data_IF_207839092962
#
_entry.id   IF_207839092962
#
_cell.length_a   1.000
_cell.length_b   1.000
_cell.length_c   1.000
_cell.angle_alpha   90.00
_cell.angle_beta   90.00
_cell.angle_gamma   90.00
#
_symmetry.space_group_name_H-M   'P 1'
#
loop_
_entity.id
_entity.type
_entity.pdbx_description
1 polymer ?
#
# COMPACT_ATOMS: atom_id res chain seq x y z
N UNK A 1 6.10 -10.31 -8.72
CA UNK A 1 5.36 -9.05 -9.58
C UNK A 1 5.70 -7.82 -9.90
N UNK A 2 6.07 -7.57 -11.92
CA UNK A 2 6.62 -6.34 -11.84
C UNK A 2 5.31 -5.40 -11.91
N UNK A 3 5.25 -4.73 -11.18
CA UNK A 3 4.27 -3.24 -11.58
C UNK A 3 4.69 -2.69 -12.59
N UNK A 4 4.70 -2.27 -13.54
CA UNK A 4 5.09 -1.38 -14.54
C UNK A 4 4.83 0.01 -14.15
N UNK A 5 5.78 0.72 -13.40
CA UNK A 5 5.49 1.84 -13.40
C UNK A 5 6.32 3.03 -13.97
N UNK A 6 6.41 3.96 -14.70
CA UNK A 6 7.28 5.04 -14.57
C UNK A 6 8.29 5.45 -13.93
N UNK A 7 9.62 5.06 -14.02
CA UNK A 7 10.10 5.23 -12.58
C UNK A 7 10.49 6.63 -12.51
N UNK A 8 10.36 7.72 -11.15
CA UNK A 8 11.04 7.06 -9.99
C UNK A 8 12.27 8.33 -10.31
N UNK A 9 12.26 9.31 -10.47
CA UNK A 9 13.03 10.50 -9.94
C UNK A 9 12.69 11.81 -9.92
N UNK A 10 11.74 11.44 -8.75
CA UNK A 10 11.26 13.01 -8.01
C UNK A 10 12.14 13.35 -6.89
N UNK A 11 12.49 14.44 -7.88
CA UNK A 11 14.07 15.19 -7.52
C UNK A 11 13.05 16.31 -6.13
N UNK A 12 11.88 15.68 -5.62
CA UNK A 12 11.58 16.81 -4.61
C UNK A 12 11.07 16.27 -3.02
N UNK A 13 11.55 16.84 -1.93
CA UNK A 13 11.83 16.20 -1.14
C UNK A 13 10.55 16.47 0.01
N UNK A 14 9.72 15.91 -0.63
CA UNK A 14 8.06 16.19 0.06
C UNK A 14 6.81 14.72 -1.02
N UNK A 15 7.25 14.59 -2.12
CA UNK A 15 5.93 13.72 -2.33
C UNK A 15 6.87 12.90 -3.52
N UNK A 16 6.55 11.81 -2.66
CA UNK A 16 6.96 10.22 -3.37
C UNK A 16 6.25 8.77 -2.94
N UNK A 17 6.55 7.92 -3.73
CA UNK A 17 5.76 7.27 -4.05
C UNK A 17 6.30 6.13 -3.30
N UNK A 18 6.15 4.93 -2.07
CA UNK A 18 6.54 4.14 -1.33
C UNK A 18 6.04 3.05 -1.97
N UNK A 19 6.81 1.66 -2.02
CA UNK A 19 6.01 0.41 -2.35
C UNK A 19 6.41 -0.50 -1.17
N UNK A 20 5.57 -1.45 -1.13
CA UNK A 20 5.91 -2.31 0.18
C UNK A 20 5.36 -3.53 -0.37
N UNK A 21 6.51 -4.63 -0.17
CA UNK A 21 5.64 -5.91 -0.58
C UNK A 21 5.74 -6.56 0.78
N UNK A 22 3.99 -6.79 0.93
CA UNK A 22 4.26 -7.74 2.00
C UNK A 22 4.92 -7.10 3.79
N UNK A 23 4.89 -5.81 4.10
CA UNK A 23 5.66 -5.49 5.01
C UNK A 23 5.51 -5.63 6.25
N UNK A 24 3.78 -6.84 6.80
CA UNK A 24 3.31 -6.87 7.87
C UNK A 24 3.53 -8.70 8.22
N UNK A 25 3.84 -9.22 6.77
CA UNK A 25 4.13 -10.60 6.67
C UNK A 25 4.57 -11.49 7.94
N UNK A 26 5.68 -11.29 8.31
CA UNK A 26 6.77 -11.22 8.93
C UNK A 26 6.91 -11.01 10.58
N UNK A 27 5.67 -10.19 10.70
CA UNK A 27 5.30 -9.42 12.21
C UNK A 27 4.22 -9.87 12.91
N UNK A 28 4.51 -9.84 14.21
CA UNK A 28 3.00 -10.27 15.08
C UNK A 28 2.11 -9.19 14.84
N UNK A 29 1.17 -9.44 15.28
CA UNK A 29 -0.40 -8.36 14.60
C UNK A 29 -0.21 -7.12 15.39
N UNK A 30 0.58 -6.83 16.54
CA UNK A 30 0.99 -5.76 17.46
C UNK A 30 1.79 -4.59 16.66
N UNK A 31 2.74 -5.33 16.00
CA UNK A 31 3.84 -4.58 15.20
C UNK A 31 3.16 -4.73 13.84
N UNK A 32 2.56 -5.31 13.29
CA UNK A 32 1.96 -4.85 11.92
C UNK A 32 1.40 -3.97 12.00
N UNK A 33 0.04 -3.52 12.82
CA UNK A 33 -0.56 -3.00 13.17
C UNK A 33 0.37 -1.49 12.94
N UNK A 34 1.02 -1.67 13.70
CA UNK A 34 2.04 -0.09 14.33
C UNK A 34 2.26 0.41 12.53
N UNK A 35 2.85 -0.92 12.32
CA UNK A 35 3.50 -0.44 10.44
C UNK A 35 2.26 -0.03 9.76
N UNK A 36 1.28 -0.10 9.84
CA UNK A 36 -0.26 0.33 9.03
C UNK A 36 -0.15 1.48 9.28
N UNK A 37 -0.47 2.15 11.13
CA UNK A 37 -0.71 3.18 11.44
C UNK A 37 0.26 4.01 11.20
N UNK A 38 1.51 3.90 10.85
CA UNK A 38 2.90 5.01 10.39
C UNK A 38 2.35 4.90 8.82
N UNK A 39 1.80 4.01 8.09
CA UNK A 39 1.77 4.36 6.51
C UNK A 39 0.08 5.46 6.25
N UNK A 40 -0.92 5.10 7.49
CA UNK A 40 -1.87 5.71 7.32
C UNK A 40 -1.12 7.63 7.18
N UNK A 41 -0.54 7.61 8.68
CA UNK A 41 -0.26 9.10 8.94
C UNK A 41 0.76 9.38 7.66
N UNK A 42 1.72 9.18 7.42
CA UNK A 42 2.74 9.16 5.92
C UNK A 42 2.11 9.61 5.01
N UNK A 43 0.38 9.01 4.76
CA UNK A 43 -0.66 9.04 3.51
C UNK A 43 -1.16 10.66 3.63
N UNK A 44 -1.64 10.83 4.74
CA UNK A 44 -2.82 11.63 5.32
C UNK A 44 -1.75 12.96 5.25
N UNK A 45 -0.87 12.74 6.42
CA UNK A 45 0.01 14.28 6.80
C UNK A 45 0.99 14.39 5.98
N UNK A 46 1.77 13.73 5.36
CA UNK A 46 2.51 14.19 4.66
C UNK A 46 2.19 13.92 2.67
N UNK A 47 1.16 13.26 2.55
CA UNK A 47 0.62 13.12 1.01
C UNK A 47 1.87 12.04 0.67
N UNK A 48 2.01 11.36 1.43
CA UNK A 48 2.92 10.16 0.37
C UNK A 48 1.85 9.03 -0.43
N UNK A 49 1.44 9.16 -1.15
CA UNK A 49 1.26 7.96 -1.74
C UNK A 49 1.79 6.20 -1.33
N UNK A 50 0.87 5.32 -1.14
CA UNK A 50 1.93 4.23 -0.53
C UNK A 50 1.19 2.69 -1.64
N UNK A 51 2.04 2.19 -2.21
CA UNK A 51 1.45 0.90 -2.85
C UNK A 51 1.69 0.05 -2.32
N UNK A 52 0.80 -0.72 -1.27
CA UNK A 52 0.88 -1.96 -0.24
C UNK A 52 0.58 -3.16 -0.87
N UNK A 53 1.36 -4.13 -1.37
CA UNK A 53 0.78 -5.43 -1.57
C UNK A 53 0.82 -6.44 -0.83
N UNK A 54 -0.31 -6.92 -0.34
CA UNK A 54 -0.34 -8.05 1.08
C UNK A 54 -1.81 -9.04 0.41
N UNK A 55 -1.43 -9.98 1.10
CA UNK A 55 -2.61 -10.92 0.70
C UNK A 55 -3.82 -11.26 2.23
N UNK A 56 -3.68 -10.32 2.79
CA UNK A 56 -4.21 -10.03 4.03
C UNK A 56 -5.20 -9.10 3.34
N UNK A 57 -7.09 -9.78 3.38
CA UNK A 57 -7.88 -8.74 2.99
C UNK A 57 -8.39 -7.72 4.09
N UNK A 58 -8.02 -7.50 5.22
CA UNK A 58 -8.26 -6.97 6.41
C UNK A 58 -7.45 -6.05 6.12
N UNK A 59 -6.06 -5.61 5.97
CA UNK A 59 -5.12 -5.01 5.83
C UNK A 59 -4.75 -4.35 4.38
N UNK A 60 -6.03 -5.00 3.57
CA UNK A 60 -6.54 -4.12 2.02
C UNK A 60 -7.74 -3.34 1.47
N UNK A 61 -8.51 -4.04 3.20
CA UNK A 61 -9.66 -3.23 3.30
C UNK A 61 -9.44 -1.14 4.11
N UNK A 62 -8.57 -1.52 4.41
CA UNK A 62 -8.30 -0.33 5.26
C UNK A 62 -7.52 0.64 4.20
N UNK A 63 -7.27 0.39 3.06
CA UNK A 63 -7.08 1.28 2.54
C UNK A 63 -7.97 1.67 1.41
N UNK A 64 -7.85 2.90 0.50
CA UNK A 64 -8.62 3.32 0.40
C UNK A 64 -9.05 3.22 -1.26
N UNK A 65 -8.28 2.47 -2.31
CA UNK A 65 -8.20 1.33 -3.28
C UNK A 65 -7.53 0.14 -3.25
N UNK A 66 -8.29 -0.62 -3.46
CA UNK A 66 -7.95 -2.11 -3.88
C UNK A 66 -7.98 -2.75 -5.27
N UNK A 67 -6.95 -3.20 -5.71
CA UNK A 67 -6.56 -3.99 -6.90
C UNK A 67 -6.31 -5.14 -6.57
N UNK A 68 -7.22 -6.03 -7.03
CA UNK A 68 -7.01 -7.95 -7.23
C UNK A 68 -6.58 -8.28 -8.15
N UNK A 69 -5.04 -8.55 -8.37
CA UNK A 69 -4.18 -9.55 -8.97
C UNK A 69 -3.90 -10.81 -9.43
N UNK A 70 -4.56 -12.07 -10.63
CA UNK A 70 -4.57 -12.72 -10.75
C UNK A 70 -4.18 -13.41 -11.78
N UNK A 71 -2.65 -14.39 -11.97
CA UNK A 71 -2.59 -14.48 -13.19
C UNK A 71 -1.93 -13.58 -14.52
N UNK A 72 -1.21 -12.72 -13.54
CA UNK A 72 -0.62 -11.51 -14.12
C UNK A 72 -1.52 -10.33 -14.45
N UNK A 73 -2.93 -10.62 -14.58
CA UNK A 73 -4.33 -9.40 -15.12
C UNK A 73 -5.14 -9.05 -13.90
N UNK A 74 -5.45 -7.52 -14.08
CA UNK A 74 -6.32 -7.34 -13.08
C UNK A 74 -7.48 -7.65 -12.77
N UNK A 75 -8.06 -8.44 -12.28
CA UNK A 75 -9.28 -9.42 -11.89
C UNK A 75 -10.49 -8.35 -11.37
N UNK A 76 -10.42 -7.52 -10.30
CA UNK A 76 -11.20 -6.75 -9.46
C UNK A 76 -10.42 -5.45 -9.17
N UNK A 77 -11.39 -4.38 -9.05
CA UNK A 77 -11.30 -3.33 -8.34
C UNK A 77 -12.18 -3.02 -7.82
N UNK A 78 -11.59 -2.14 -6.35
CA UNK A 78 -12.70 -1.56 -5.34
C UNK A 78 -12.30 -0.69 -4.65
N UNK A 79 -12.92 0.44 -3.92
CA UNK A 79 -12.68 1.02 -2.64
C UNK A 79 -12.95 0.08 -1.52
N UNK A 80 -11.62 0.32 -0.60
CA UNK A 80 -11.74 0.01 0.57
C UNK A 80 -12.08 1.28 1.11
N UNK A 81 -12.34 0.11 2.73
CA UNK A 81 -13.31 1.26 3.95
C UNK A 81 -12.54 2.32 3.79
N UNK A 82 -10.91 2.64 3.30
CA UNK A 82 -10.37 3.65 4.25
C UNK A 82 -10.41 4.52 5.55
N UNK A 83 -9.38 5.30 5.70
CA UNK A 83 -9.79 6.15 6.97
C UNK A 83 -9.94 7.51 6.16
#
# INVERSE_FOLDING_TARGET
MYIPLKPLFSKHKGVGVQFTDEPTGALDSKTGRMIMDIFHRLNEEQGKTIVLITHSQELAEETQRVITLKDGLIIGERRGSGC
#
